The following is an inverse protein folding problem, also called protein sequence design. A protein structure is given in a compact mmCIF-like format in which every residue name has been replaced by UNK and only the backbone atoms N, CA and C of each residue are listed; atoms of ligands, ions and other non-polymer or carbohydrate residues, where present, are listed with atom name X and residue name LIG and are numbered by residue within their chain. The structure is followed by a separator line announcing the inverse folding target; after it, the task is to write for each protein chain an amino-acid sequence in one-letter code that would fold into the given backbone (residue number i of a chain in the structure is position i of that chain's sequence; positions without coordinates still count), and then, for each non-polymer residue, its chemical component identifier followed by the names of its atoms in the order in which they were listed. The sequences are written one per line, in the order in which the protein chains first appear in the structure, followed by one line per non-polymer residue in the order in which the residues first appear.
data_IF_136428975506
#
_entry.id   IF_136428975506
#
_cell.length_a   1.000
_cell.length_b   1.000
_cell.length_c   1.000
_cell.angle_alpha   90.00
_cell.angle_beta   90.00
_cell.angle_gamma   90.00
#
_symmetry.space_group_name_H-M   'P 1'
#
loop_
_entity.id
_entity.type
_entity.pdbx_description
1 polymer ?
#
# COMPACT_ATOMS: atom_id res chain seq x y z
N UNK A 1 10.49 14.07 0.25
CA UNK A 1 10.14 13.86 1.59
C UNK A 1 9.00 13.25 1.78
N UNK A 2 8.42 12.03 1.18
CA UNK A 2 7.07 11.75 0.94
C UNK A 2 6.40 11.76 2.29
N UNK A 3 5.84 11.91 3.33
CA UNK A 3 5.08 11.83 4.27
C UNK A 3 3.91 10.84 4.09
N UNK A 4 4.27 9.12 4.84
CA UNK A 4 3.62 8.20 5.04
C UNK A 4 2.58 8.43 6.25
N UNK A 5 1.49 8.73 5.71
CA UNK A 5 0.33 9.13 6.85
C UNK A 5 0.24 7.97 7.40
N UNK A 6 0.96 8.11 8.93
CA UNK A 6 1.12 7.44 10.00
C UNK A 6 -0.62 7.15 10.27
N UNK A 7 -0.75 6.13 10.24
CA UNK A 7 -2.16 5.66 11.28
C UNK A 7 -1.91 5.82 12.77
N UNK A 8 -1.81 7.07 12.96
CA UNK A 8 -1.88 7.05 14.99
C UNK A 8 -3.53 6.16 15.00
N UNK A 9 -3.00 5.31 16.14
CA UNK A 9 -3.95 4.55 16.42
C UNK A 9 -3.97 5.66 18.12
N UNK A 10 -5.84 6.15 18.31
CA UNK A 10 -5.61 7.00 19.49
C UNK A 10 -5.21 5.73 20.43
N UNK A 11 -4.08 6.96 21.03
CA UNK A 11 -3.50 6.20 22.53
C UNK A 11 -4.61 6.85 23.85
N UNK A 12 -5.25 5.54 24.16
CA UNK A 12 -5.95 5.32 25.77
C UNK A 12 -5.55 6.25 26.31
N UNK A 13 -5.93 7.62 26.86
CA UNK A 13 -5.29 8.66 27.87
C UNK A 13 -5.36 7.83 29.24
N UNK A 14 -4.54 7.47 29.92
CA UNK A 14 -4.45 6.97 31.07
C UNK A 14 -4.30 8.28 31.92
N UNK A 15 -5.24 8.24 32.79
CA UNK A 15 -4.80 9.56 33.78
C UNK A 15 -3.69 9.24 34.59
N UNK A 16 -2.66 10.22 35.32
CA UNK A 16 -1.94 10.37 36.40
C UNK A 16 -2.19 10.89 37.43
N UNK A 17 -1.17 10.03 38.42
CA UNK A 17 -1.33 10.59 39.69
C UNK A 17 -0.60 9.72 40.75
N UNK A 18 0.31 10.82 40.89
CA UNK A 18 1.27 9.86 42.00
C UNK A 18 2.80 9.56 42.01
N UNK A 19 3.73 10.15 42.86
CA UNK A 19 4.87 10.09 43.03
C UNK A 19 5.32 8.30 44.25
N UNK A 20 5.81 7.92 44.04
CA UNK A 20 6.53 6.36 44.69
C UNK A 20 7.12 6.43 45.63
N UNK A 21 6.73 4.80 46.74
CA UNK A 21 7.74 4.25 47.52
C UNK A 21 8.51 3.62 46.86
N UNK A 22 10.04 3.74 47.43
CA UNK A 22 11.44 2.54 47.15
C UNK A 22 10.22 1.31 47.80
N UNK A 23 11.06 0.46 47.13
CA UNK A 23 11.10 -1.10 47.26
C UNK A 23 12.30 -1.41 46.35
N UNK A 24 13.39 -1.35 46.68
CA UNK A 24 14.74 -2.38 45.82
C UNK A 24 13.98 -3.77 45.74
N UNK A 25 14.86 -4.64 45.02
CA UNK A 25 14.75 -6.19 45.10
C UNK A 25 13.79 -6.81 44.47
N UNK A 26 13.69 -6.99 43.34
CA UNK A 26 14.46 -8.00 42.25
C UNK A 26 15.75 -7.83 40.77
N UNK A 27 17.08 -7.89 40.75
CA UNK A 27 17.56 -7.91 39.85
C UNK A 27 17.61 -8.87 38.48
N UNK A 28 17.26 -7.93 37.60
CA UNK A 28 17.48 -8.20 36.23
C UNK A 28 17.81 -7.42 35.76
N UNK A 29 19.15 -7.05 35.85
CA UNK A 29 19.88 -6.17 35.13
C UNK A 29 20.71 -6.87 33.90
N UNK A 30 19.85 -7.46 32.93
CA UNK A 30 20.37 -8.15 31.74
C UNK A 30 19.85 -7.00 30.99
N UNK A 31 20.78 -6.15 30.33
CA UNK A 31 20.89 -4.92 29.35
C UNK A 31 20.39 -5.86 28.10
N UNK A 32 19.01 -6.10 27.82
CA UNK A 32 18.26 -6.09 26.54
C UNK A 32 18.71 -4.76 25.23
N UNK A 33 19.55 -3.95 25.76
CA UNK A 33 20.07 -2.74 24.37
C UNK A 33 20.25 -3.32 23.03
N UNK A 34 19.31 -4.27 22.55
CA UNK A 34 19.24 -4.49 21.26
C UNK A 34 17.68 -4.39 20.65
N UNK A 35 17.48 -2.94 20.82
CA UNK A 35 16.58 -2.42 19.77
C UNK A 35 16.76 -3.13 18.34
N UNK A 36 16.67 -4.56 18.28
CA UNK A 36 16.68 -4.47 16.62
C UNK A 36 15.23 -4.65 16.19
N UNK A 37 15.48 -3.10 16.41
CA UNK A 37 14.40 -2.32 15.12
C UNK A 37 14.93 -2.46 14.17
N UNK A 38 14.83 -3.48 13.42
CA UNK A 38 15.03 -4.21 11.48
C UNK A 38 13.86 -3.34 11.53
N UNK A 39 14.30 -2.31 11.09
CA UNK A 39 13.35 -1.51 10.57
C UNK A 39 12.83 -2.02 8.85
N UNK A 40 11.79 -2.93 9.13
CA UNK A 40 11.46 -3.66 7.74
C UNK A 40 10.92 -2.52 7.00
N UNK A 41 11.69 -2.07 5.40
CA UNK A 41 11.62 -1.00 4.76
C UNK A 41 10.09 -0.98 4.83
N UNK A 42 9.25 0.13 4.57
CA UNK A 42 7.95 0.17 4.43
C UNK A 42 6.95 -0.65 2.91
N UNK A 43 6.81 -1.40 3.17
CA UNK A 43 6.08 -2.40 2.15
C UNK A 43 4.68 -1.84 1.87
N UNK A 44 4.55 -2.34 0.05
CA UNK A 44 2.98 -2.26 0.11
C UNK A 44 2.35 -3.01 -0.63
N UNK A 45 1.93 -4.61 -0.36
CA UNK A 45 1.43 -5.72 -0.94
C UNK A 45 3.06 -5.97 -0.39
N UNK A 46 3.76 -7.10 -1.23
CA UNK A 46 4.55 -7.52 -1.38
C UNK A 46 5.88 -6.83 -1.95
N UNK A 47 5.88 -5.36 -2.16
CA UNK A 47 6.93 -4.53 -2.55
C UNK A 47 7.25 -3.06 -1.85
N UNK A 48 8.57 -2.93 -2.29
CA UNK A 48 9.15 -1.99 -1.08
C UNK A 48 8.33 -0.70 -1.35
N UNK A 49 7.93 0.61 -0.81
CA UNK A 49 7.37 1.18 -0.68
C UNK A 49 8.15 2.28 -2.30
N UNK A 50 9.56 2.06 -1.77
CA UNK A 50 10.03 2.78 -2.83
C UNK A 50 10.16 2.82 -4.52
N UNK A 51 10.15 0.85 -4.33
CA UNK A 51 9.82 0.15 -6.28
C UNK A 51 8.57 0.68 -6.59
N UNK A 52 7.84 1.00 -5.57
CA UNK A 52 6.08 1.59 -6.23
C UNK A 52 6.57 2.97 -6.51
N UNK A 53 6.71 3.72 -5.61
CA UNK A 53 7.39 5.06 -5.94
C UNK A 53 7.62 5.50 -7.27
N UNK A 54 8.97 4.69 -7.41
CA UNK A 54 9.93 4.61 -8.39
C UNK A 54 9.22 4.35 -9.99
N UNK A 55 8.38 3.31 -10.27
CA UNK A 55 7.80 2.91 -11.30
C UNK A 55 6.70 4.29 -11.54
N UNK A 56 5.97 4.45 -10.50
CA UNK A 56 4.97 6.01 -10.47
C UNK A 56 5.31 6.78 -10.67
N UNK A 57 6.55 7.17 -10.61
CA UNK A 57 7.42 8.34 -11.16
C UNK A 57 7.58 8.49 -12.78
N UNK A 58 8.39 7.07 -13.23
CA UNK A 58 8.57 6.95 -14.56
C UNK A 58 6.77 6.99 -15.50
N UNK A 59 5.89 6.35 -15.17
CA UNK A 59 4.69 6.05 -15.83
C UNK A 59 4.62 7.90 -15.45
N UNK A 60 4.52 8.99 -14.55
CA UNK A 60 3.71 9.96 -14.49
C UNK A 60 5.17 10.85 -15.35
N UNK A 61 6.08 10.36 -15.57
CA UNK A 61 7.18 10.77 -16.83
C UNK A 61 6.98 10.87 -17.91
N UNK A 62 6.09 9.86 -18.15
CA UNK A 62 5.86 9.19 -19.36
C UNK A 62 6.81 8.55 -20.17
N UNK A 63 7.06 7.31 -19.18
CA UNK A 63 8.17 6.29 -19.62
C UNK A 63 7.60 5.06 -19.34
N UNK A 64 6.04 4.75 -19.65
CA UNK A 64 5.48 3.70 -19.21
C UNK A 64 5.02 2.88 -20.49
N UNK A 65 5.59 1.82 -20.92
CA UNK A 65 4.95 0.45 -21.55
C UNK A 65 3.29 0.90 -21.90
N UNK A 66 2.58 0.13 -23.15
CA UNK A 66 1.40 0.15 -23.64
C UNK A 66 0.57 1.89 -23.77
N UNK A 67 -0.91 1.39 -23.88
CA UNK A 67 -1.17 2.81 -24.51
C UNK A 67 -1.43 3.63 -23.01
N UNK A 68 -1.85 4.85 -23.45
CA UNK A 68 -2.25 5.92 -22.43
C UNK A 68 -3.25 5.40 -21.65
N UNK A 69 -4.74 4.99 -21.96
CA UNK A 69 -5.48 4.04 -20.90
C UNK A 69 -4.82 3.05 -20.00
N UNK A 70 -3.96 2.43 -20.62
CA UNK A 70 -2.97 1.19 -19.63
C UNK A 70 -2.49 2.09 -18.46
N UNK A 71 -1.80 3.09 -19.00
CA UNK A 71 -0.48 3.59 -18.29
C UNK A 71 -1.21 4.49 -16.97
N UNK A 72 -2.28 5.15 -17.56
CA UNK A 72 -3.94 5.41 -16.17
C UNK A 72 -4.13 4.65 -15.35
N UNK A 73 -4.32 3.23 -15.68
CA UNK A 73 -4.74 2.58 -14.64
C UNK A 73 -3.60 1.90 -13.73
N UNK A 74 -2.72 1.88 -14.40
CA UNK A 74 -1.66 1.59 -13.38
C UNK A 74 -1.11 2.61 -12.69
N UNK A 75 -1.11 3.84 -13.04
CA UNK A 75 -0.78 5.25 -11.91
C UNK A 75 -1.86 5.21 -11.43
N UNK A 76 -3.77 4.45 -11.44
CA UNK A 76 -4.28 5.12 -10.74
C UNK A 76 -4.39 4.19 -9.25
N UNK A 77 -3.85 2.88 -9.98
CA UNK A 77 -3.67 1.46 -8.84
C UNK A 77 -2.40 1.91 -8.20
N UNK A 78 -1.40 2.17 -8.53
CA UNK A 78 0.08 2.69 -7.68
C UNK A 78 -0.28 4.02 -6.45
N UNK A 79 -0.89 5.17 -7.07
CA UNK A 79 -1.71 5.90 -6.35
C UNK A 79 -2.31 5.47 -5.54
N UNK A 80 -3.68 4.67 -5.30
CA UNK A 80 -4.65 4.17 -4.49
C UNK A 80 -3.36 3.14 -3.62
N UNK A 81 -2.30 1.91 -3.78
CA UNK A 81 -2.06 1.35 -3.03
C UNK A 81 -1.02 1.84 -2.08
N UNK A 82 -0.75 2.74 -2.71
CA UNK A 82 0.12 3.94 -1.53
C UNK A 82 -0.46 4.93 -0.64
N UNK A 83 -2.05 5.03 -1.16
CA UNK A 83 -2.88 5.54 0.00
C UNK A 83 -3.21 6.71 0.00
N UNK A 84 -2.85 7.44 -1.61
CA UNK A 84 -2.54 8.80 -2.23
C UNK A 84 -4.14 8.56 -2.68
N UNK A 85 -4.76 7.90 -2.85
CA UNK A 85 -6.38 7.51 -3.55
C UNK A 85 -7.18 7.19 -2.37
N UNK A 86 -8.38 7.99 -1.78
CA UNK A 86 -8.80 7.16 -1.00
C UNK A 86 -10.10 6.36 -1.33
N UNK A 87 -10.28 6.28 -3.08
CA UNK A 87 -11.12 5.34 -3.65
C UNK A 87 -10.55 4.01 -4.12
N UNK A 88 -11.21 3.56 -4.12
CA UNK A 88 -10.31 1.99 -4.85
C UNK A 88 -10.81 2.10 -6.76
N UNK A 89 -10.19 2.00 -7.20
CA UNK A 89 -10.00 2.45 -8.49
C UNK A 89 -11.11 1.66 -9.25
N UNK A 90 -11.18 -0.13 -8.94
CA UNK A 90 -12.46 -0.90 -9.58
C UNK A 90 -13.65 -0.64 -9.01
N UNK A 91 -13.90 -1.12 -7.89
CA UNK A 91 -14.89 -1.13 -6.65
C UNK A 91 -15.22 0.57 -6.25
N UNK A 92 -14.76 1.17 -6.27
CA UNK A 92 -15.23 2.89 -5.74
C UNK A 92 -15.01 2.79 -4.35
N UNK A 93 -14.75 1.77 -3.46
CA UNK A 93 -14.87 1.70 -2.26
C UNK A 93 -13.78 2.51 -1.51
N UNK A 94 -14.39 3.37 -1.07
CA UNK A 94 -13.80 4.35 -0.09
C UNK A 94 -12.78 3.24 1.16
N UNK A 95 -11.32 3.74 1.19
CA UNK A 95 -10.44 3.21 2.16
C UNK A 95 -9.63 4.62 2.71
N UNK A 96 -9.51 4.65 3.91
CA UNK A 96 -9.05 5.80 4.46
C UNK A 96 -7.51 6.19 4.51
N UNK A 97 -6.98 5.51 3.95
CA UNK A 97 -5.08 4.41 4.22
C UNK A 97 -4.86 3.83 3.47
N UNK A 98 -3.61 3.62 2.98
CA UNK A 98 -2.76 2.64 2.31
C UNK A 98 -3.92 1.15 2.33
N UNK A 99 -4.34 0.25 1.59
CA UNK A 99 -5.00 -0.50 2.07
C UNK A 99 -3.66 -1.89 2.22
N UNK A 100 -4.21 -3.08 2.95
CA UNK A 100 -3.66 -3.75 3.36
C UNK A 100 -3.55 -4.91 2.14
N UNK A 101 -2.90 -6.01 2.31
CA UNK A 101 -2.53 -7.05 1.22
C UNK A 101 -3.96 -7.79 1.21
N UNK A 102 -4.78 -8.17 1.85
CA UNK A 102 -5.75 -8.67 1.40
C UNK A 102 -6.75 -7.44 0.87
N UNK A 103 -6.99 -6.67 1.39
CA UNK A 103 -7.88 -5.62 0.30
C UNK A 103 -7.17 -4.91 -0.90
N UNK A 104 -5.57 -4.95 -1.18
CA UNK A 104 -5.52 -4.76 -2.18
C UNK A 104 -5.37 -6.20 -3.29
N UNK A 105 -5.50 -7.35 -2.69
CA UNK A 105 -6.14 -8.84 -3.42
C UNK A 105 -7.70 -8.43 -3.65
N UNK A 106 -8.30 -8.12 -2.66
CA UNK A 106 -9.57 -8.17 -3.19
C UNK A 106 -10.06 -7.38 -4.48
N UNK A 107 -9.34 -6.28 -4.60
CA UNK A 107 -9.71 -5.30 -5.61
C UNK A 107 -8.97 -5.83 -6.51
N UNK A 108 -7.63 -6.76 -6.80
CA UNK A 108 -7.04 -7.39 -7.72
C UNK A 108 -8.25 -8.46 -8.80
N UNK A 109 -9.08 -8.91 -7.26
CA UNK A 109 -9.84 -10.46 -8.19
C UNK A 109 -11.20 -9.25 -8.50
N UNK A 110 -11.68 -8.23 -8.20
CA UNK A 110 -12.63 -7.42 -8.69
C UNK A 110 -12.35 -7.49 -10.01
N UNK A 111 -10.81 -6.70 -10.78
CA UNK A 111 -10.51 -6.19 -11.45
C UNK A 111 -10.95 -7.55 -12.91
N UNK A 112 -10.15 -8.94 -12.51
CA UNK A 112 -10.25 -9.87 -13.07
C UNK A 112 -11.49 -10.08 -13.59
N UNK A 113 -12.75 -10.46 -12.41
CA UNK A 113 -13.83 -10.67 -12.64
C UNK A 113 -14.94 -9.96 -13.84
N UNK A 114 -14.13 -8.34 -13.68
CA UNK A 114 -14.46 -7.08 -14.79
C UNK A 114 -14.08 -7.36 -16.48
N UNK A 115 -12.62 -8.10 -15.90
CA UNK A 115 -12.05 -8.10 -17.53
C UNK A 115 -12.59 -9.13 -17.89
N UNK A 116 -12.70 -10.66 -17.51
CA UNK A 116 -13.73 -11.89 -17.83
C UNK A 116 -15.30 -11.47 -18.56
N UNK A 117 -15.68 -10.29 -17.95
CA UNK A 117 -16.97 -9.79 -18.53
C UNK A 117 -17.00 -8.74 -18.84
N UNK A 118 -16.27 -8.35 -20.19
CA UNK A 118 -16.21 -6.95 -20.73
C UNK A 118 -17.38 -6.39 -21.21
N UNK A 119 -18.56 -5.80 -20.45
CA UNK A 119 -19.51 -4.38 -20.70
C UNK A 119 -19.59 -3.30 -21.22
N UNK A 120 -17.89 -3.08 -21.53
CA UNK A 120 -17.71 -1.74 -21.91
C UNK A 120 -16.76 -1.50 -22.93
N UNK A 121 -16.62 -0.27 -23.02
CA UNK A 121 -15.60 0.55 -24.24
C UNK A 121 -14.31 0.09 -24.19
N UNK A 122 -14.03 -0.67 -25.06
CA UNK A 122 -11.92 -0.66 -25.55
C UNK A 122 -11.22 0.02 -24.41
N UNK A 123 -11.70 1.20 -24.41
CA UNK A 123 -10.62 2.23 -23.65
C UNK A 123 -10.84 2.01 -22.04
N UNK A 124 -12.18 1.48 -21.91
CA UNK A 124 -12.07 1.15 -20.45
C UNK A 124 -11.46 -0.39 -20.08
N UNK A 125 -11.40 -1.25 -20.94
CA UNK A 125 -10.49 -2.32 -21.06
C UNK A 125 -8.96 -2.23 -20.74
N UNK A 126 -8.79 -1.48 -21.78
CA UNK A 126 -7.39 -0.96 -21.41
C UNK A 126 -6.40 -0.45 -20.36
N UNK A 127 -7.68 0.40 -19.26
CA UNK A 127 -7.70 1.20 -18.38
C UNK A 127 -7.82 -0.16 -16.85
N UNK A 128 -8.43 -1.24 -16.95
CA UNK A 128 -8.89 -2.28 -15.98
C UNK A 128 -7.70 -3.16 -16.35
N UNK A 129 -6.84 -3.42 -17.39
CA UNK A 129 -5.73 -4.20 -17.45
C UNK A 129 -4.90 -3.50 -16.80
N UNK A 130 -4.86 -2.50 -17.41
CA UNK A 130 -3.51 -1.70 -16.42
C UNK A 130 -3.40 -1.48 -14.68
N UNK A 131 -4.33 -1.80 -14.33
CA UNK A 131 -5.39 -1.86 -12.84
C UNK A 131 -4.39 -2.85 -12.53
N UNK A 132 -5.45 -3.90 -12.99
CA UNK A 132 -4.48 -5.37 -13.20
C UNK A 132 -3.12 -5.69 -12.75
N UNK A 133 -2.72 -5.75 -13.66
CA UNK A 133 -1.10 -5.66 -14.15
C UNK A 133 -0.47 -4.61 -12.59
N UNK A 134 -0.56 -3.94 -12.34
CA UNK A 134 -0.27 -2.76 -11.13
C UNK A 134 -0.80 -3.90 -9.99
N UNK A 135 -1.54 -4.12 -9.42
CA UNK A 135 -2.38 -5.05 -8.20
C UNK A 135 -1.47 -6.39 -8.30
N UNK A 136 -1.49 -6.66 -9.59
CA UNK A 136 -1.02 -8.49 -9.66
C UNK A 136 0.40 -8.59 -9.37
N UNK A 137 1.14 -7.35 -9.57
CA UNK A 137 3.02 -6.87 -9.40
C UNK A 137 3.21 -7.21 -7.89
N UNK A 138 2.18 -6.04 -7.25
CA UNK A 138 2.10 -4.90 -5.90
C UNK A 138 1.94 -6.54 -4.58
N UNK A 139 0.96 -7.28 -5.46
CA UNK A 139 0.57 -8.53 -4.65
C UNK A 139 1.59 -10.11 -4.67
N UNK A 140 2.52 -9.67 -5.74
CA UNK A 140 3.77 -10.28 -5.80
C UNK A 140 3.19 -12.11 -6.52
N UNK A 141 2.16 -11.67 -7.38
CA UNK A 141 1.59 -12.57 -8.26
C UNK A 141 2.30 -12.44 -9.97
N UNK A 142 3.31 -11.47 -9.90
CA UNK A 142 4.09 -11.44 -11.34
C UNK A 142 5.35 -10.59 -10.71
N UNK A 143 6.39 -10.69 -11.34
CA UNK A 143 7.60 -10.26 -11.27
C UNK A 143 8.44 -9.34 -12.43
N UNK A 144 7.60 -9.29 -13.15
CA UNK A 144 7.84 -8.38 -14.65
C UNK A 144 6.77 -6.72 -14.55
N UNK A 145 7.07 -5.65 -14.13
CA UNK A 145 6.52 -4.72 -14.26
C UNK A 145 7.13 -3.81 -15.35
N UNK A 146 7.46 -4.11 -16.42
CA UNK A 146 8.07 -3.21 -17.37
C UNK A 146 8.12 -3.89 -18.96
#
# INVERSE_FOLDING_TARGET
MTRFRSCVMPHAVVPKSGPPPRADWYGWNVMTSEDNGDSEAPHVGVRLCVDVETLLDDLTSGHGAGSPQFQAGEVAAFEWALGRSESSPVTGRGVPCAPDLAVLTAELDAATVQLENPSGSPGSSDYLRGIHAALNWVCGYDTGLL
#
